data_IF_756949088774
#
_entry.id   IF_756949088774
#
_cell.length_a   1.000
_cell.length_b   1.000
_cell.length_c   1.000
_cell.angle_alpha   90.00
_cell.angle_beta   90.00
_cell.angle_gamma   90.00
#
_symmetry.space_group_name_H-M   'P 1'
#
loop_
_entity.id
_entity.type
_entity.pdbx_description
1 polymer ?
#
# COMPACT_ATOMS: atom_id res chain seq x y z
N UNK A 1 16.75 4.98 -12.23
CA UNK A 1 15.83 3.77 -11.57
C UNK A 1 16.32 2.85 -12.11
N UNK A 2 16.83 1.55 -12.08
CA UNK A 2 16.74 0.21 -12.49
C UNK A 2 16.04 -0.58 -11.85
N UNK A 3 15.30 -1.62 -12.22
CA UNK A 3 14.43 -2.26 -11.50
C UNK A 3 15.18 -3.89 -12.21
N UNK A 4 15.63 -3.99 -10.54
CA UNK A 4 16.74 -5.91 -10.93
C UNK A 4 15.30 -6.85 -10.83
N UNK A 5 14.70 -6.50 -10.00
CA UNK A 5 13.27 -7.71 -10.34
C UNK A 5 12.35 -7.22 -9.58
N UNK A 6 11.19 -8.32 -10.79
CA UNK A 6 9.65 -8.09 -10.36
C UNK A 6 9.23 -8.88 -10.14
N UNK A 7 8.40 -9.24 -8.46
CA UNK A 7 7.91 -10.52 -8.04
C UNK A 7 6.56 -10.08 -8.29
N UNK A 8 5.36 -11.25 -8.61
CA UNK A 8 4.08 -11.24 -8.28
C UNK A 8 3.66 -12.18 -7.37
N UNK A 9 2.31 -11.78 -6.66
CA UNK A 9 1.89 -12.83 -5.29
C UNK A 9 0.91 -13.44 -6.15
N UNK A 10 1.34 -14.72 -5.99
CA UNK A 10 0.36 -15.90 -7.30
C UNK A 10 0.17 -16.77 -5.93
N UNK A 11 -1.59 -17.29 -6.10
CA UNK A 11 -2.30 -18.35 -5.47
C UNK A 11 -2.88 -17.00 -3.91
N UNK A 12 -3.19 -15.83 -4.59
CA UNK A 12 -4.02 -14.75 -3.32
C UNK A 12 -5.79 -15.57 -3.32
N UNK A 13 -5.99 -16.75 -2.09
CA UNK A 13 -7.14 -16.72 -2.08
C UNK A 13 -7.68 -15.72 -1.62
N UNK A 14 -8.48 -15.05 -2.19
CA UNK A 14 -9.47 -13.89 -2.05
C UNK A 14 -10.71 -14.27 -1.92
N UNK A 15 -12.29 -13.71 -1.29
CA UNK A 15 -13.22 -14.01 -1.31
C UNK A 15 -14.32 -12.45 -0.97
N UNK A 16 -14.42 -12.18 -2.02
CA UNK A 16 -15.63 -10.99 -2.48
C UNK A 16 -16.58 -11.13 -0.92
N UNK A 17 -16.47 -9.88 -0.24
CA UNK A 17 -17.78 -9.93 0.65
C UNK A 17 -18.46 -9.23 0.26
N UNK A 18 -18.40 -8.12 -0.45
CA UNK A 18 -18.79 -6.90 -1.26
C UNK A 18 -18.37 -6.06 -2.21
N UNK A 19 -18.87 -5.97 -3.52
CA UNK A 19 -17.64 -5.00 -4.38
C UNK A 19 -18.26 -3.59 -4.51
N UNK A 20 -19.47 -3.10 -3.19
CA UNK A 20 -19.91 -1.85 -3.12
C UNK A 20 -20.68 -1.64 -4.33
N UNK A 21 -20.86 -2.21 -5.38
CA UNK A 21 -21.84 -1.83 -6.37
C UNK A 21 -23.26 -1.92 -6.31
N UNK A 22 -23.70 -2.12 -4.82
CA UNK A 22 -25.12 -1.69 -4.37
C UNK A 22 -25.31 -1.05 -3.33
N UNK A 23 -26.32 -0.20 -2.90
CA UNK A 23 -26.47 0.64 -1.62
C UNK A 23 -26.98 -0.37 -0.81
N UNK A 24 -25.80 -0.25 0.26
CA UNK A 24 -26.16 -0.47 1.55
C UNK A 24 -27.64 0.15 2.16
N UNK A 25 -27.82 -0.42 3.00
CA UNK A 25 -29.29 -0.03 3.86
C UNK A 25 -28.44 1.00 5.13
N UNK A 26 -29.39 1.79 5.24
CA UNK A 26 -28.71 2.96 6.41
C UNK A 26 -29.58 2.22 7.39
N UNK A 27 -28.75 2.01 8.48
CA UNK A 27 -28.55 1.83 10.25
C UNK A 27 -28.69 3.18 11.20
N UNK A 28 -28.62 4.31 10.67
CA UNK A 28 -28.51 5.42 11.97
C UNK A 28 -29.94 5.90 11.93
N UNK A 29 -30.32 6.99 13.19
CA UNK A 29 -31.47 7.37 13.54
C UNK A 29 -31.75 8.43 12.02
N UNK A 30 -33.30 8.12 11.65
CA UNK A 30 -33.70 9.10 10.26
C UNK A 30 -33.32 10.46 10.22
N UNK A 31 -32.28 10.83 9.14
CA UNK A 31 -31.85 11.84 8.58
C UNK A 31 -30.31 12.23 9.12
N UNK A 32 -29.82 11.61 10.04
CA UNK A 32 -28.80 11.60 10.77
C UNK A 32 -27.61 10.92 9.70
N UNK A 33 -28.16 10.52 8.72
CA UNK A 33 -27.19 9.34 7.41
C UNK A 33 -28.01 9.60 6.29
N UNK A 34 -27.86 9.73 5.52
CA UNK A 34 -28.24 9.83 4.11
C UNK A 34 -27.20 8.84 3.25
N UNK A 35 -27.34 7.49 2.48
CA UNK A 35 -26.63 6.81 1.48
C UNK A 35 -26.98 6.94 0.17
N UNK A 36 -26.12 6.66 -0.53
CA UNK A 36 -26.02 6.89 -1.99
C UNK A 36 -25.40 6.00 -2.61
N UNK A 37 -25.44 5.44 -4.11
CA UNK A 37 -24.53 4.69 -4.75
C UNK A 37 -23.77 6.00 -5.33
N UNK A 38 -22.38 6.00 -5.48
CA UNK A 38 -21.70 7.23 -6.35
C UNK A 38 -20.99 6.06 -7.49
N UNK A 39 -21.51 6.84 -8.61
CA UNK A 39 -20.50 6.24 -10.44
C UNK A 39 -19.37 6.90 -10.38
N UNK A 40 -19.31 8.15 -10.02
CA UNK A 40 -18.18 9.06 -10.05
C UNK A 40 -16.65 8.69 -9.16
N UNK A 41 -16.80 8.73 -8.01
CA UNK A 41 -16.38 8.62 -6.88
C UNK A 41 -16.02 7.04 -6.33
N UNK A 42 -15.02 6.32 -7.13
CA UNK A 42 -15.66 4.83 -6.78
C UNK A 42 -14.02 4.17 -7.34
N UNK A 43 -13.22 3.55 -6.73
CA UNK A 43 -11.97 2.53 -7.22
C UNK A 43 -12.22 1.50 -7.78
N UNK A 44 -13.19 1.04 -7.61
CA UNK A 44 -13.60 -0.84 -8.86
C UNK A 44 -15.20 -0.35 -9.00
N UNK A 45 -15.25 -1.51 -9.86
CA UNK A 45 -16.77 -2.13 -10.20
C UNK A 45 -17.46 -0.70 -10.70
N UNK A 46 -18.80 -0.79 -10.63
CA UNK A 46 -19.50 -0.09 -11.03
C UNK A 46 -20.12 1.65 -10.12
N UNK A 47 -19.85 0.92 -8.64
CA UNK A 47 -19.86 2.39 -8.04
C UNK A 47 -18.96 2.12 -6.70
N UNK A 48 -19.57 3.18 -5.64
CA UNK A 48 -18.78 2.86 -4.66
C UNK A 48 -20.32 3.38 -3.42
N UNK A 49 -20.27 3.06 -2.30
CA UNK A 49 -21.53 3.52 -1.12
C UNK A 49 -21.28 4.34 -0.37
N UNK A 50 -21.97 5.78 -0.94
CA UNK A 50 -21.54 7.05 -0.23
C UNK A 50 -22.44 6.98 0.60
N UNK A 51 -22.28 7.31 1.85
CA UNK A 51 -22.87 8.08 3.12
C UNK A 51 -22.20 9.37 3.40
N UNK A 52 -23.73 10.25 3.76
CA UNK A 52 -23.40 11.58 4.44
C UNK A 52 -23.82 11.35 5.89
N UNK A 53 -22.80 11.75 6.37
CA UNK A 53 -23.49 12.06 8.02
C UNK A 53 -23.33 13.39 8.32
N UNK A 54 -24.85 13.44 9.08
CA UNK A 54 -25.01 14.43 9.37
C UNK A 54 -24.15 15.11 11.05
N UNK A 55 -24.05 16.06 11.52
CA UNK A 55 -23.46 16.36 12.88
C UNK A 55 -24.44 15.85 14.13
N UNK A 56 -23.79 15.27 14.91
CA UNK A 56 -24.62 14.88 16.34
C UNK A 56 -24.49 13.58 15.88
N UNK A 57 -24.48 12.46 14.84
CA UNK A 57 -24.85 10.93 14.63
C UNK A 57 -24.00 10.73 16.43
N UNK A 58 -25.33 9.71 17.07
CA UNK A 58 -24.52 9.66 18.05
C UNK A 58 -23.16 8.19 17.80
N UNK A 59 -22.33 8.64 18.86
CA UNK A 59 -21.33 7.60 19.31
C UNK A 59 -21.57 6.46 19.49
N UNK A 60 -20.64 5.09 18.59
CA UNK A 60 -21.33 3.92 18.51
C UNK A 60 -21.81 3.52 17.64
N UNK A 61 -22.70 4.53 16.72
CA UNK A 61 -23.85 4.12 15.71
C UNK A 61 -23.57 3.10 14.89
N UNK A 62 -23.69 2.38 13.68
CA UNK A 62 -23.55 2.11 12.27
C UNK A 62 -24.34 2.98 11.67
N UNK A 63 -23.48 3.15 10.66
CA UNK A 63 -23.92 4.28 9.64
C UNK A 63 -24.40 2.93 8.39
N UNK A 64 -24.35 2.23 8.12
CA UNK A 64 -24.67 0.87 7.06
C UNK A 64 -24.52 -0.12 7.25
N UNK A 65 -25.50 -0.72 6.61
CA UNK A 65 -25.27 -2.26 6.96
C UNK A 65 -25.82 -2.87 5.37
N UNK A 66 -25.77 -4.56 5.01
CA UNK A 66 -25.88 -5.00 3.98
C UNK A 66 -25.73 -6.26 4.06
N UNK A 67 -27.11 -6.68 3.80
CA UNK A 67 -27.28 -8.24 3.95
C UNK A 67 -26.32 -9.66 2.42
N UNK A 68 -25.44 -9.74 2.90
CA UNK A 68 -24.45 -10.17 2.24
C UNK A 68 -25.10 -12.15 2.33
N UNK A 69 -24.90 -13.43 1.06
CA UNK A 69 -24.57 -14.38 1.15
C UNK A 69 -24.17 -14.79 2.10
N UNK A 70 -24.45 -15.89 3.02
CA UNK A 70 -23.45 -16.34 3.67
C UNK A 70 -22.23 -16.94 2.81
N UNK A 71 -20.54 -16.39 3.60
CA UNK A 71 -19.66 -16.55 3.49
C UNK A 71 -18.90 -16.98 4.30
N UNK A 72 -17.95 -17.61 4.19
CA UNK A 72 -17.04 -19.01 4.94
C UNK A 72 -15.62 -17.74 5.23
N UNK A 73 -15.21 -17.33 6.33
CA UNK A 73 -13.94 -16.51 6.15
C UNK A 73 -12.70 -17.50 6.88
N UNK A 74 -13.01 -18.48 7.39
CA UNK A 74 -12.14 -19.45 8.67
C UNK A 74 -11.17 -19.76 7.45
N UNK A 75 -11.08 -19.68 6.64
CA UNK A 75 -9.48 -19.96 5.40
C UNK A 75 -9.11 -18.32 5.22
N UNK A 76 -9.26 -17.09 5.94
CA UNK A 76 -8.62 -16.21 5.12
C UNK A 76 -7.68 -15.21 6.68
N UNK A 77 -7.17 -14.70 6.43
CA UNK A 77 -6.37 -13.32 7.33
C UNK A 77 -6.43 -11.86 7.31
N UNK A 78 -6.47 -11.45 6.63
CA UNK A 78 -6.97 -10.00 6.55
C UNK A 78 -8.32 -9.67 5.90
N UNK A 79 -9.03 -8.72 6.38
CA UNK A 79 -10.24 -7.97 5.29
C UNK A 79 -9.25 -6.64 4.47
N UNK A 80 -9.96 -6.50 3.42
CA UNK A 80 -9.05 -5.46 2.30
C UNK A 80 -10.80 -4.64 1.75
N UNK A 81 -10.01 -3.20 1.65
CA UNK A 81 -11.33 -1.89 1.45
C UNK A 81 -10.80 -1.56 0.87
N UNK A 82 -11.42 -0.44 0.26
CA UNK A 82 -10.96 1.46 0.10
C UNK A 82 -12.31 1.96 0.82
N UNK A 83 -11.44 3.08 1.18
CA UNK A 83 -12.20 3.98 2.07
C UNK A 83 -12.09 5.35 1.92
N UNK A 84 -12.69 6.34 1.80
CA UNK A 84 -12.27 7.49 1.47
C UNK A 84 -13.29 8.43 2.53
N UNK A 85 -12.96 9.56 3.04
CA UNK A 85 -13.94 10.71 3.66
C UNK A 85 -13.35 11.94 3.28
N UNK A 86 -14.53 12.76 3.55
CA UNK A 86 -14.44 14.14 3.11
C UNK A 86 -13.19 14.90 4.51
N UNK A 87 -13.27 14.55 5.55
CA UNK A 87 -12.83 14.70 6.52
C UNK A 87 -11.28 14.01 6.98
N UNK A 88 -10.39 14.46 7.45
CA UNK A 88 -9.67 13.51 8.29
C UNK A 88 -9.89 12.46 9.54
N UNK A 89 -9.87 11.69 9.67
CA UNK A 89 -10.03 10.30 10.80
C UNK A 89 -8.98 10.21 11.54
N UNK A 90 -8.68 10.11 12.61
CA UNK A 90 -7.97 9.33 14.06
C UNK A 90 -8.06 7.42 13.35
N UNK A 91 -6.99 6.87 13.44
CA UNK A 91 -7.26 5.19 13.41
C UNK A 91 -8.43 4.91 14.85
N UNK A 92 -9.27 4.06 14.19
CA UNK A 92 -10.44 3.42 14.80
C UNK A 92 -12.28 4.50 14.74
N UNK A 93 -12.05 5.70 14.63
CA UNK A 93 -12.97 6.49 14.68
C UNK A 93 -13.91 5.87 13.26
N UNK A 94 -13.45 4.93 12.29
CA UNK A 94 -14.54 4.21 11.52
C UNK A 94 -14.09 2.89 11.92
N UNK A 95 -14.90 1.87 11.69
CA UNK A 95 -14.81 0.49 12.16
C UNK A 95 -15.44 -0.45 10.47
N UNK A 96 -15.06 -1.07 10.30
CA UNK A 96 -15.98 -2.40 9.30
C UNK A 96 -16.10 -3.70 10.09
N UNK A 97 -17.45 -4.01 10.30
CA UNK A 97 -18.24 -4.67 10.64
C UNK A 97 -18.53 -5.84 10.15
N UNK A 98 -18.05 -7.37 10.43
CA UNK A 98 -18.66 -8.60 9.59
C UNK A 98 -19.62 -9.28 10.79
N UNK A 99 -20.40 -9.74 10.69
CA UNK A 99 -21.90 -10.65 11.51
C UNK A 99 -22.19 -11.72 11.16
N UNK A 100 -22.45 -12.69 11.87
CA UNK A 100 -23.29 -14.03 11.13
C UNK A 100 -24.62 -13.52 11.71
N UNK A 101 -25.29 -12.35 12.09
CA UNK A 101 -26.26 -11.72 12.46
C UNK A 101 -27.51 -10.63 11.49
N UNK A 102 -28.27 -10.50 11.01
CA UNK A 102 -28.91 -9.76 10.27
C UNK A 102 -28.14 -8.05 11.02
N UNK A 103 -27.98 -6.83 10.13
CA UNK A 103 -27.71 -5.66 10.48
C UNK A 103 -26.53 -5.47 11.30
N UNK A 104 -25.20 -6.09 11.13
CA UNK A 104 -24.55 -6.61 12.11
C UNK A 104 -24.61 -5.80 13.47
N UNK A 105 -25.55 -6.65 13.84
CA UNK A 105 -26.59 -6.56 15.58
C UNK A 105 -25.47 -7.31 16.27
N UNK A 106 -24.75 -7.81 16.14
CA UNK A 106 -23.93 -8.41 16.92
C UNK A 106 -22.33 -9.35 16.56
N UNK A 107 -21.54 -7.54 15.88
CA UNK A 107 -20.28 -8.32 15.09
C UNK A 107 -19.22 -9.25 15.62
N UNK A 108 -19.22 -10.10 14.81
CA UNK A 108 -17.76 -11.08 15.34
C UNK A 108 -16.74 -10.84 14.85
N UNK A 109 -16.20 -9.88 13.60
CA UNK A 109 -15.64 -8.71 13.14
C UNK A 109 -15.50 -7.45 13.46
N UNK A 110 -14.84 -6.75 14.15
CA UNK A 110 -14.75 -5.57 14.29
C UNK A 110 -13.75 -4.89 14.47
N UNK A 111 -13.43 -4.50 12.57
CA UNK A 111 -12.37 -3.97 12.09
C UNK A 111 -12.08 -2.40 11.69
N UNK A 112 -10.52 -2.45 12.86
CA UNK A 112 -10.70 -0.62 13.03
C UNK A 112 -9.77 -0.24 11.55
N UNK A 113 -10.36 0.94 10.73
CA UNK A 113 -9.98 1.78 9.85
C UNK A 113 -8.90 2.50 10.52
N UNK A 114 -7.74 2.61 10.03
CA UNK A 114 -6.77 3.67 10.19
C UNK A 114 -7.08 5.02 9.89
N UNK A 115 -6.48 5.89 10.40
CA UNK A 115 -5.97 7.45 9.96
C UNK A 115 -6.40 7.37 8.90
N UNK A 116 -7.61 8.34 8.71
CA UNK A 116 -7.43 8.95 7.03
C UNK A 116 -6.76 10.04 6.70
N UNK A 117 -6.53 10.52 5.69
CA UNK A 117 -6.11 11.65 4.96
C UNK A 117 -7.91 12.68 4.27
N UNK A 118 -8.14 13.55 4.62
CA UNK A 118 -9.58 14.26 3.80
C UNK A 118 -9.28 13.88 2.40
N UNK A 119 -10.37 13.82 1.86
CA UNK A 119 -10.61 13.66 0.13
C UNK A 119 -9.58 12.72 -0.24
N UNK A 120 -8.97 11.90 0.45
CA UNK A 120 -8.04 10.78 -0.21
C UNK A 120 -8.59 9.52 0.02
N UNK A 121 -8.82 8.23 -0.98
CA UNK A 121 -9.21 7.22 -1.19
C UNK A 121 -7.39 6.40 -0.59
N UNK A 122 -7.98 5.70 0.25
CA UNK A 122 -6.85 4.55 0.92
C UNK A 122 -7.54 3.48 1.38
N UNK A 123 -6.43 3.06 0.71
CA UNK A 123 -6.46 1.35 0.86
C UNK A 123 -6.43 0.76 2.39
N UNK A 124 -7.08 0.09 2.47
CA UNK A 124 -7.10 -0.28 4.33
C UNK A 124 -6.83 -2.14 3.73
N UNK A 125 -6.22 -2.77 4.65
CA UNK A 125 -5.61 -3.95 4.76
C UNK A 125 -5.63 -4.15 6.75
N UNK A 126 -6.77 -5.01 7.18
CA UNK A 126 -6.40 -5.52 8.58
C UNK A 126 -6.93 -6.51 8.88
N UNK A 127 -6.15 -7.52 9.45
CA UNK A 127 -5.89 -8.44 9.98
C UNK A 127 -7.54 -8.82 10.81
N UNK A 128 -8.04 -10.22 10.12
CA UNK A 128 -9.47 -10.65 10.99
C UNK A 128 -8.84 -11.09 12.38
N UNK A 129 -9.59 -10.89 13.56
CA UNK A 129 -9.29 -11.33 14.45
C UNK A 129 -9.13 -12.60 15.11
N UNK A 130 -10.35 -13.53 14.64
CA UNK A 130 -10.85 -14.61 14.81
C UNK A 130 -11.19 -15.73 13.88
N UNK A 131 -10.77 -15.54 12.36
CA UNK A 131 -10.96 -15.79 11.25
C UNK A 131 -11.73 -17.29 11.20
N UNK A 132 -11.10 -18.17 11.97
CA UNK A 132 -11.75 -19.38 12.11
C UNK A 132 -13.09 -19.81 12.90
N UNK A 133 -13.50 -18.52 13.65
CA UNK A 133 -15.04 -18.30 14.09
C UNK A 133 -15.88 -17.66 12.58
N UNK A 134 -15.51 -17.25 11.67
CA UNK A 134 -15.94 -16.22 10.66
C UNK A 134 -16.57 -17.49 9.43
N UNK A 135 -17.41 -18.67 9.89
CA UNK A 135 -17.69 -19.67 9.12
C UNK A 135 -19.16 -19.06 8.18
N UNK A 136 -19.88 -18.25 8.58
CA UNK A 136 -20.77 -17.52 8.08
C UNK A 136 -21.50 -16.45 8.54
N UNK A 137 -20.58 -15.73 7.85
CA UNK A 137 -20.98 -14.37 7.67
C UNK A 137 -21.77 -14.05 6.52
N UNK A 138 -22.71 -13.35 7.36
CA UNK A 138 -24.24 -12.66 6.47
C UNK A 138 -24.41 -11.58 6.31
N UNK A 139 -23.75 -10.75 7.14
CA UNK A 139 -23.80 -9.55 6.79
C UNK A 139 -22.54 -8.50 7.14
N UNK A 140 -22.31 -7.33 6.57
CA UNK A 140 -21.06 -6.49 6.32
C UNK A 140 -21.83 -5.10 6.91
N UNK A 141 -21.11 -4.34 7.93
CA UNK A 141 -21.60 -2.75 7.84
C UNK A 141 -20.21 -1.71 8.09
N UNK A 142 -20.92 -0.72 7.98
CA UNK A 142 -19.32 0.73 8.37
C UNK A 142 -20.27 1.23 9.61
N UNK A 143 -19.44 1.64 10.86
CA UNK A 143 -19.55 1.82 11.72
C UNK A 143 -18.56 3.05 12.03
N UNK A 144 -18.98 4.15 13.34
CA UNK A 144 -18.39 5.16 13.61
C UNK A 144 -18.32 4.86 15.45
N UNK A 145 -17.14 5.07 15.67
CA UNK A 145 -16.90 5.07 17.07
C UNK A 145 -17.14 5.96 17.98
N UNK A 146 -16.76 7.52 17.09
CA UNK A 146 -17.19 8.68 17.66
C UNK A 146 -17.79 9.84 16.65
N UNK A 147 -18.08 10.65 17.40
CA UNK A 147 -18.65 11.75 16.66
C UNK A 147 -17.69 12.69 15.74
N UNK A 148 -17.26 12.39 14.63
CA UNK A 148 -15.91 12.87 13.50
C UNK A 148 -17.05 13.84 12.96
N UNK A 149 -18.14 14.25 13.25
CA UNK A 149 -19.50 15.55 12.49
C UNK A 149 -19.81 15.30 11.30
N UNK A 150 -20.26 16.38 10.42
CA UNK A 150 -20.78 16.51 9.05
C UNK A 150 -19.64 15.99 8.08
N UNK A 151 -20.13 14.71 7.76
CA UNK A 151 -18.18 13.97 6.78
C UNK A 151 -19.49 13.61 5.58
N UNK A 152 -18.19 12.98 4.69
CA UNK A 152 -18.87 12.07 3.80
C UNK A 152 -18.10 11.39 3.56
N UNK A 153 -18.55 9.58 3.89
CA UNK A 153 -17.77 8.66 3.42
C UNK A 153 -18.07 7.83 2.53
N UNK A 154 -17.19 7.25 1.53
CA UNK A 154 -17.04 6.31 0.60
C UNK A 154 -16.60 4.29 1.14
N UNK A 155 -16.93 4.09 0.75
CA UNK A 155 -16.86 2.83 0.87
C UNK A 155 -16.76 2.56 -0.17
N UNK A 156 -15.49 0.74 -0.83
CA UNK A 156 -15.64 0.49 -2.24
C UNK A 156 -14.66 -0.85 -1.79
N UNK A 157 -14.90 -2.18 -2.88
CA UNK A 157 -14.41 -3.31 -3.09
C UNK A 157 -14.41 -4.05 -1.55
N UNK A 158 -15.17 -4.40 -0.87
CA UNK A 158 -14.74 -5.12 0.58
C UNK A 158 -14.68 -6.47 0.38
N UNK A 159 -12.98 -7.43 0.62
CA UNK A 159 -13.01 -8.30 0.33
C UNK A 159 -12.05 -9.09 2.11
N UNK A 160 -12.20 -10.69 1.38
CA UNK A 160 -11.20 -11.25 2.57
C UNK A 160 -10.00 -12.16 1.86
N UNK A 161 -8.75 -11.93 2.71
CA UNK A 161 -8.12 -12.39 1.52
C UNK A 161 -6.84 -13.65 2.60
N UNK A 162 -6.11 -14.29 2.16
CA UNK A 162 -5.37 -14.93 2.92
C UNK A 162 -4.39 -14.71 2.58
N UNK A 163 -3.20 -14.14 3.70
CA UNK A 163 -2.17 -13.94 3.55
C UNK A 163 -1.36 -15.03 3.20
N UNK A 164 -0.25 -15.42 2.33
CA UNK A 164 0.43 -16.25 2.21
C UNK A 164 1.79 -15.67 1.68
N UNK A 165 2.46 -15.56 2.81
CA UNK A 165 3.95 -14.48 3.01
C UNK A 165 4.73 -15.63 1.97
N UNK A 166 4.57 -16.50 1.33
CA UNK A 166 5.68 -17.39 0.97
C UNK A 166 5.43 -17.11 -0.97
N UNK A 167 4.07 -16.79 -1.42
CA UNK A 167 3.77 -17.51 -2.75
C UNK A 167 4.13 -15.70 -3.83
N UNK A 168 5.54 -15.55 -3.18
CA UNK A 168 6.15 -14.32 -4.61
C UNK A 168 6.84 -15.78 -5.40
N UNK A 169 5.88 -15.24 -6.73
CA UNK A 169 7.11 -15.39 -7.89
C UNK A 169 7.72 -14.30 -8.95
N UNK A 170 8.98 -15.00 -8.93
CA UNK A 170 9.96 -13.67 -9.75
C UNK A 170 9.55 -14.08 -11.10
N UNK A 171 9.20 -12.88 -12.09
CA UNK A 171 8.51 -12.81 -12.86
C UNK A 171 10.11 -13.05 -13.64
N UNK A 172 10.39 -13.92 -14.72
CA UNK A 172 11.07 -13.77 -15.73
C UNK A 172 11.40 -11.94 -16.68
N UNK A 173 12.69 -12.09 -17.00
CA UNK A 173 12.97 -10.53 -17.52
C UNK A 173 12.33 -10.42 -18.60
N UNK A 174 11.58 -11.54 -19.54
CA UNK A 174 11.26 -11.26 -21.10
C UNK A 174 9.76 -11.11 -20.46
N UNK A 175 9.01 -10.74 -19.34
CA UNK A 175 7.78 -11.06 -19.25
C UNK A 175 7.57 -9.54 -18.58
N UNK A 176 8.16 -8.03 -18.25
CA UNK A 176 8.27 -7.11 -18.33
C UNK A 176 8.83 -6.13 -18.84
N UNK A 177 8.88 -5.09 -19.52
CA UNK A 177 9.78 -3.72 -19.74
C UNK A 177 9.75 -2.55 -18.81
N UNK A 178 10.88 -1.79 -18.85
CA UNK A 178 10.58 -0.32 -18.27
C UNK A 178 10.30 0.82 -19.28
N UNK A 179 9.88 1.32 -20.07
CA UNK A 179 9.37 2.84 -20.08
C UNK A 179 10.48 3.70 -19.19
N UNK A 180 11.85 4.10 -19.87
CA UNK A 180 12.47 5.29 -18.86
C UNK A 180 11.90 6.58 -19.03
N UNK A 181 11.35 7.14 -20.21
CA UNK A 181 10.93 8.08 -20.74
C UNK A 181 9.61 8.41 -20.47
N UNK A 182 8.54 7.14 -20.28
CA UNK A 182 7.04 7.25 -19.86
C UNK A 182 7.59 7.06 -18.34
N UNK A 183 8.30 6.78 -17.43
CA UNK A 183 8.63 6.33 -16.09
C UNK A 183 7.29 5.09 -15.49
N UNK A 184 7.04 4.28 -16.29
CA UNK A 184 6.18 3.33 -16.55
C UNK A 184 6.85 2.12 -16.79
N UNK A 185 5.57 1.13 -16.29
CA UNK A 185 6.42 -0.46 -16.51
C UNK A 185 5.01 -1.04 -17.09
N UNK A 186 5.42 -2.20 -18.10
CA UNK A 186 4.58 -2.85 -18.52
C UNK A 186 4.94 -4.40 -18.21
N UNK A 187 3.74 -4.98 -18.12
CA UNK A 187 3.76 -6.16 -17.88
C UNK A 187 3.20 -7.26 -19.33
N UNK A 188 4.06 -7.83 -19.98
CA UNK A 188 4.34 -8.10 -21.41
C UNK A 188 3.52 -10.25 -20.88
N UNK A 189 2.53 -9.75 -19.81
CA UNK A 189 2.59 -11.25 -19.67
C UNK A 189 1.17 -12.00 -20.72
N UNK A 190 1.21 -12.49 -21.45
CA UNK A 190 0.18 -13.10 -22.12
C UNK A 190 -1.06 -14.08 -21.27
N UNK A 191 -0.77 -14.18 -20.27
CA UNK A 191 -1.16 -15.33 -19.05
C UNK A 191 -1.30 -14.50 -17.79
N UNK A 192 -1.80 -13.22 -17.16
CA UNK A 192 -2.36 -13.12 -15.99
C UNK A 192 -3.13 -13.93 -15.75
N UNK A 193 -3.18 -14.17 -14.39
CA UNK A 193 -3.70 -15.09 -13.72
C UNK A 193 -5.08 -14.72 -13.94
N UNK A 194 -6.25 -14.76 -14.94
CA UNK A 194 -7.34 -14.23 -15.04
C UNK A 194 -8.21 -14.89 -14.10
N UNK A 195 -8.85 -13.96 -13.09
CA UNK A 195 -9.16 -14.03 -11.77
C UNK A 195 -8.80 -13.47 -10.75
N UNK A 196 -8.00 -12.74 -10.58
CA UNK A 196 -7.51 -11.83 -9.52
C UNK A 196 -7.11 -10.92 -9.63
N UNK A 197 -8.04 -9.25 -10.16
CA UNK A 197 -7.97 -8.03 -10.44
C UNK A 197 -6.74 -7.29 -9.90
N UNK A 198 -6.28 -7.80 -8.56
CA UNK A 198 -5.38 -7.04 -7.48
C UNK A 198 -4.26 -8.25 -7.41
N UNK A 199 -3.30 -8.39 -8.46
CA UNK A 199 -2.02 -8.94 -7.65
C UNK A 199 -1.34 -8.18 -7.55
N UNK A 200 -0.98 -7.93 -5.73
CA UNK A 200 0.42 -7.42 -5.58
C UNK A 200 1.55 -7.74 -6.35
N UNK A 201 2.11 -6.38 -6.22
CA UNK A 201 3.53 -6.20 -7.34
C UNK A 201 5.06 -6.12 -6.24
N UNK A 202 5.77 -6.71 -5.96
CA UNK A 202 6.83 -6.76 -5.72
C UNK A 202 7.95 -5.76 -6.49
N UNK A 203 8.58 -4.68 -6.40
CA UNK A 203 9.77 -4.59 -7.43
C UNK A 203 10.70 -4.47 -6.50
N UNK A 204 11.92 -4.65 -7.03
CA UNK A 204 13.15 -4.75 -6.34
C UNK A 204 14.06 -3.94 -7.23
N UNK A 205 15.14 -3.36 -7.31
CA UNK A 205 15.87 -2.35 -8.12
C UNK A 205 17.01 -1.56 -7.19
N UNK A 206 17.16 -0.71 -8.09
CA UNK A 206 18.37 0.50 -7.60
C UNK A 206 18.25 1.99 -7.80
N UNK A 207 17.62 2.40 -6.35
CA UNK A 207 16.68 3.98 -6.69
C UNK A 207 18.39 4.84 -7.15
N UNK A 208 17.96 5.63 -8.05
CA UNK A 208 18.90 7.23 -7.99
C UNK A 208 19.05 7.46 -6.34
N UNK A 209 20.13 7.69 -6.06
CA UNK A 209 20.74 8.60 -4.69
C UNK A 209 20.10 10.00 -5.03
N UNK A 210 19.59 10.38 -3.55
CA UNK A 210 18.71 11.76 -3.84
C UNK A 210 20.00 12.71 -3.83
N UNK A 211 19.62 14.00 -4.39
CA UNK A 211 20.19 15.12 -4.50
C UNK A 211 20.90 15.90 -3.42
N UNK A 212 22.34 15.74 -2.65
CA UNK A 212 22.71 16.77 -1.64
C UNK A 212 22.29 17.87 -2.18
N UNK A 213 21.05 18.48 -1.91
CA UNK A 213 21.19 19.95 -2.32
C UNK A 213 20.94 21.02 -0.29
N UNK A 214 20.66 20.66 0.30
CA UNK A 214 20.97 21.34 1.69
C UNK A 214 21.37 20.21 2.61
N UNK A 215 22.16 21.23 3.82
CA UNK A 215 22.42 20.38 5.08
C UNK A 215 21.72 19.44 5.63
N UNK A 216 20.40 19.56 5.71
CA UNK A 216 19.59 18.50 6.05
C UNK A 216 19.28 17.58 5.26
N UNK A 217 19.75 17.35 4.03
CA UNK A 217 19.44 15.97 3.67
C UNK A 217 20.27 14.99 3.49
N UNK A 218 19.52 14.15 4.04
CA UNK A 218 20.33 12.29 4.18
C UNK A 218 20.70 11.84 2.85
N UNK A 219 21.92 11.69 3.20
CA UNK A 219 23.24 10.88 2.07
C UNK A 219 22.42 9.53 2.09
N UNK A 220 21.81 9.04 0.77
CA UNK A 220 21.51 7.77 0.82
C UNK A 220 22.68 6.52 0.49
N UNK A 221 23.99 7.29 0.13
CA UNK A 221 24.98 6.25 0.22
C UNK A 221 25.87 6.69 1.41
N UNK A 222 26.72 5.57 1.73
CA UNK A 222 27.40 5.18 2.17
C UNK A 222 28.54 6.38 2.63
N UNK A 223 28.43 7.06 4.19
CA UNK A 223 29.60 8.80 3.65
C UNK A 223 31.09 8.29 3.58
N UNK A 224 31.97 6.98 4.07
CA UNK A 224 33.11 6.52 3.71
C UNK A 224 33.07 6.30 2.34
N UNK A 225 32.21 5.47 1.47
CA UNK A 225 32.78 5.60 0.30
C UNK A 225 32.40 6.86 -0.06
N UNK A 226 32.03 7.90 0.02
CA UNK A 226 31.29 9.34 -0.87
C UNK A 226 33.27 10.13 -0.52
N UNK A 227 33.74 10.07 1.22
CA UNK A 227 34.68 10.88 1.37
C UNK A 227 35.71 9.81 0.12
N UNK A 228 36.11 8.66 0.46
CA UNK A 228 37.02 8.28 -0.33
C UNK A 228 37.00 8.61 -1.74
N UNK A 229 35.87 7.78 -2.36
CA UNK A 229 35.75 8.54 -3.69
C UNK A 229 36.32 9.74 -4.38
N UNK A 230 35.74 10.72 -3.42
CA UNK A 230 35.99 11.81 -3.44
C UNK A 230 37.85 12.51 -3.50
N UNK A 231 38.16 11.69 -2.58
CA UNK A 231 39.88 12.01 -2.50
C UNK A 231 40.41 11.30 -3.31
N UNK A 232 39.98 9.77 -4.17
CA UNK A 232 40.57 9.27 -5.42
C UNK A 232 40.80 10.33 -6.21
N UNK A 233 39.64 10.85 -6.70
CA UNK A 233 39.00 12.09 -7.70
C UNK A 233 39.80 13.21 -7.41
N UNK A 234 40.40 13.95 -6.45
CA UNK A 234 40.55 14.95 -5.80
C UNK A 234 42.25 14.58 -6.04
N UNK A 235 43.11 13.53 -5.99
CA UNK A 235 44.45 12.90 -6.37
C UNK A 235 44.73 12.91 -7.42
N UNK A 236 43.62 12.38 -8.19
CA UNK A 236 43.93 12.28 -9.75
C UNK A 236 43.96 13.76 -10.20
N UNK A 237 42.89 14.58 -9.95
CA UNK A 237 42.89 16.20 -10.25
C UNK A 237 44.08 16.81 -9.96
N UNK A 238 44.56 16.37 -8.47
CA UNK A 238 46.08 17.14 -8.68
C UNK A 238 47.19 16.65 -9.40
N UNK A 239 47.46 15.14 -9.31
CA UNK A 239 48.29 14.28 -10.40
C UNK A 239 48.50 15.01 -11.99
N UNK A 240 47.13 15.40 -12.63
CA UNK A 240 46.86 15.83 -13.79
C UNK A 240 47.46 17.58 -13.68
N UNK A 241 48.05 18.05 -12.37
CA UNK A 241 48.13 19.45 -12.25
C UNK A 241 49.91 19.57 -12.42
N UNK A 242 50.80 18.88 -12.07
CA UNK A 242 51.91 18.87 -11.10
C UNK A 242 52.97 18.01 -12.11
N UNK A 243 54.17 18.89 -12.83
CA UNK A 243 55.21 18.16 -13.70
C UNK A 243 55.76 17.20 -11.84
N UNK A 244 56.02 15.88 -12.04
CA UNK A 244 57.02 15.62 -11.46
C UNK A 244 56.47 14.62 -10.17
N UNK A 245 55.73 14.07 -9.97
CA UNK A 245 54.87 12.63 -9.46
C UNK A 245 53.65 12.84 -9.12
N UNK A 246 53.32 12.69 -10.47
CA UNK A 246 52.15 11.90 -11.32
C UNK A 246 51.80 10.84 -11.22
N UNK A 247 52.77 9.56 -11.03
CA UNK A 247 52.46 7.75 -10.43
C UNK A 247 52.55 7.70 -9.04
N UNK A 248 52.72 9.06 -8.04
CA UNK A 248 52.71 8.29 -6.88
C UNK A 248 51.20 9.20 -5.98
N UNK A 249 50.43 10.30 -6.95
CA UNK A 249 49.44 10.62 -7.15
C UNK A 249 47.61 9.47 -7.56
N UNK A 250 48.54 8.98 -8.79
CA UNK A 250 47.56 8.37 -9.52
C UNK A 250 47.25 6.60 -8.50
N UNK A 251 48.76 6.35 -7.77
CA UNK A 251 49.09 4.99 -7.25
C UNK A 251 48.01 5.26 -5.82
N UNK A 252 48.03 6.71 -4.89
CA UNK A 252 47.23 6.89 -3.87
C UNK A 252 45.80 6.90 -4.07
N UNK A 253 45.44 7.39 -5.06
CA UNK A 253 44.16 7.92 -5.87
C UNK A 253 43.44 5.81 -5.64
N UNK A 254 44.74 5.32 -6.29
CA UNK A 254 43.64 3.69 -6.88
C UNK A 254 43.53 3.03 -5.06
N UNK A 255 44.74 3.46 -4.30
CA UNK A 255 43.92 2.85 -2.96
C UNK A 255 42.99 3.53 -2.72
N UNK A 256 42.57 4.23 -2.37
CA UNK A 256 41.21 5.08 -1.93
C UNK A 256 39.89 4.72 -2.62
N UNK A 257 40.32 4.51 -4.08
CA UNK A 257 39.11 3.91 -4.96
C UNK A 257 39.22 2.37 -4.68
N UNK A 258 39.82 1.86 -4.23
CA UNK A 258 39.60 0.28 -3.65
C UNK A 258 39.10 0.33 -2.40
N UNK A 259 39.17 1.32 -1.67
CA UNK A 259 38.54 1.34 -0.17
C UNK A 259 37.33 2.12 -0.05
N UNK A 260 37.10 2.90 -1.14
CA UNK A 260 35.37 2.90 -1.42
C UNK A 260 34.45 1.97 -2.43
N UNK A 261 35.45 1.23 -2.77
CA UNK A 261 34.50 -0.22 -3.44
C UNK A 261 34.61 -1.25 -2.22
N UNK A 262 35.18 -1.29 -0.98
CA UNK A 262 35.37 -1.99 0.06
C UNK A 262 34.52 -1.94 0.57
N UNK A 263 33.82 0.04 0.83
CA UNK A 263 32.44 0.30 1.64
C UNK A 263 31.53 -0.48 1.16
N UNK A 264 31.37 -0.08 -0.17
CA UNK A 264 30.10 -1.08 -0.56
C UNK A 264 30.22 -2.16 -0.87
N UNK A 265 30.93 -2.96 -0.52
CA UNK A 265 30.97 -4.30 -0.52
C UNK A 265 30.06 -5.11 0.59
N UNK A 266 30.28 -4.21 2.07
CA UNK A 266 30.19 -4.52 3.28
C UNK A 266 28.12 -4.33 3.29
N UNK A 267 27.55 -3.38 2.67
CA UNK A 267 27.01 -3.04 2.96
C UNK A 267 25.58 -4.48 1.72
N UNK A 268 24.56 -4.29 2.25
CA UNK A 268 23.77 -5.31 1.76
C UNK A 268 22.93 -4.22 1.30
N UNK A 269 22.57 -4.22 0.30
CA UNK A 269 21.51 -2.83 -0.74
C UNK A 269 20.11 -2.80 0.18
N UNK A 270 20.15 -1.72 0.86
CA UNK A 270 19.09 -1.91 1.18
C UNK A 270 18.00 -2.28 0.51
N UNK A 271 17.09 -2.78 0.83
CA UNK A 271 15.88 -3.73 0.20
C UNK A 271 14.48 -2.68 0.74
N UNK A 272 14.58 -1.80 -0.40
CA UNK A 272 13.86 -0.92 -0.10
C UNK A 272 12.25 -1.86 -0.91
N UNK A 273 11.22 -2.18 -0.08
CA UNK A 273 10.39 -2.72 -0.74
C UNK A 273 9.32 -1.28 -0.76
N UNK A 274 9.32 -0.90 -2.43
CA UNK A 274 7.84 0.07 -2.67
C UNK A 274 6.73 -0.70 -3.13
N UNK A 275 5.90 -0.47 -2.22
CA UNK A 275 4.48 -0.82 -2.93
C UNK A 275 3.51 0.06 -3.50
N UNK A 276 3.12 -0.31 -5.08
CA UNK A 276 2.63 0.99 -5.99
C UNK A 276 1.29 0.25 -5.95
N UNK A 277 0.38 0.83 -5.33
CA UNK A 277 -0.99 0.89 -5.15
C UNK A 277 -1.69 1.56 -6.72
N UNK A 278 -2.15 1.29 -7.69
CA UNK A 278 -2.83 1.13 -8.64
C UNK A 278 -4.06 2.51 -7.87
#
# INVERSE_FOLDING_TARGET
MGISSIQVRVNHKEKVIHNADSLWTEQGTVGSVTSSLSEEDKREGGGSNKHVLAVGLAAGAIIASEAISSIDLSGMTHAEFWVKSTIATTAGDLQLLLDNTASCASPVETLDVPALVADTWTYVRVALATPELDTAIISVGLKHTSDIGAATIHLDGVRAVRDNTGDWVTLHRNSWHVDKDARTFTLDYPNTPTGSAYALIKLAGVKKPSELNADATECDVEPEYLINKAMAMLLRARGDRRDGNRDAAYLEADQYEALALGALTGQQAPSGTVWIDD
#
